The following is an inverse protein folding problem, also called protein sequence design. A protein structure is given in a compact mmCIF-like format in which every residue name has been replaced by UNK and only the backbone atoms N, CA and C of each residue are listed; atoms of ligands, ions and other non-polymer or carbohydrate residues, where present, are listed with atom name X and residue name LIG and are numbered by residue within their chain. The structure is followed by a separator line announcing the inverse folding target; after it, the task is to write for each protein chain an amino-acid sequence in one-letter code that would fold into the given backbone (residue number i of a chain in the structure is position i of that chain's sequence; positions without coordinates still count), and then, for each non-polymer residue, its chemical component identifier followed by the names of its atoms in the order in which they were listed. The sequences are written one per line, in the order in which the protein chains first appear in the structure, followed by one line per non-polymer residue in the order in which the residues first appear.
data_IF_431442231936
#
_entry.id   IF_431442231936
#
_cell.length_a   1.000
_cell.length_b   1.000
_cell.length_c   1.000
_cell.angle_alpha   90.00
_cell.angle_beta   90.00
_cell.angle_gamma   90.00
#
_symmetry.space_group_name_H-M   'P 1'
#
loop_
_entity.id
_entity.type
_entity.pdbx_description
1 polymer ?
#
# COMPACT_ATOMS: atom_id res chain seq x y z
N UNK A 1 -1.30 15.14 4.78
CA UNK A 1 -1.63 13.68 4.82
C UNK A 1 -2.37 13.94 3.32
N UNK A 2 -2.12 12.66 2.39
CA UNK A 2 -2.91 12.48 1.52
C UNK A 2 -4.29 11.97 1.73
N UNK A 3 -4.97 12.06 0.90
CA UNK A 3 -6.77 12.00 1.55
C UNK A 3 -6.81 11.40 0.42
N UNK A 4 -7.30 9.80 0.44
CA UNK A 4 -7.77 9.01 0.07
C UNK A 4 -9.39 8.96 -0.41
N UNK A 5 -9.60 8.43 -1.61
CA UNK A 5 -11.38 8.27 -2.09
C UNK A 5 -11.98 7.89 -1.22
N UNK A 6 -11.66 6.33 -0.85
CA UNK A 6 -12.32 5.29 -0.04
C UNK A 6 -11.13 4.56 1.41
N UNK A 7 -11.39 3.77 2.20
CA UNK A 7 -10.88 3.52 3.13
C UNK A 7 -9.98 2.20 2.80
N UNK A 8 -11.20 1.24 2.02
CA UNK A 8 -10.18 -0.09 0.83
C UNK A 8 -10.07 0.56 -0.44
N UNK A 9 -8.85 0.35 -1.03
CA UNK A 9 -8.88 0.89 -2.14
C UNK A 9 -7.85 -0.66 -2.77
N UNK A 10 -8.26 -1.12 -4.14
CA UNK A 10 -7.41 -1.70 -5.15
C UNK A 10 -6.33 -1.64 -5.37
N UNK A 11 -5.16 -2.39 -5.84
CA UNK A 11 -4.22 -1.77 -6.55
C UNK A 11 -4.17 -0.78 -7.63
N UNK A 12 -5.29 -1.59 -8.44
CA UNK A 12 -5.21 -0.60 -10.15
C UNK A 12 -5.67 1.01 -9.43
N UNK A 13 -6.88 0.84 -8.25
CA UNK A 13 -7.51 2.12 -7.96
C UNK A 13 -6.50 3.16 -7.43
N UNK A 14 -5.11 2.49 -6.63
CA UNK A 14 -3.75 3.23 -6.01
C UNK A 14 -3.67 3.58 -7.25
N UNK A 15 -3.07 3.00 -8.64
CA UNK A 15 -2.15 2.73 -9.37
C UNK A 15 -2.86 4.17 -10.40
N UNK A 16 -4.07 3.91 -10.20
CA UNK A 16 -4.73 5.33 -10.89
C UNK A 16 -4.96 6.71 -10.31
N UNK A 17 -4.22 6.69 -9.01
CA UNK A 17 -3.58 7.61 -8.10
C UNK A 17 -2.35 8.20 -8.53
N UNK A 18 -1.66 7.33 -9.27
CA UNK A 18 -0.57 7.92 -9.71
C UNK A 18 0.47 7.06 -8.84
N UNK A 19 0.30 6.08 -7.99
CA UNK A 19 1.41 4.98 -7.37
C UNK A 19 1.99 4.06 -7.96
N UNK A 20 3.19 4.41 -8.17
CA UNK A 20 4.06 2.84 -8.91
C UNK A 20 3.48 1.67 -8.75
N UNK A 21 3.18 0.77 -9.49
CA UNK A 21 3.21 -0.66 -9.20
C UNK A 21 4.73 -1.68 -8.31
N UNK A 22 4.96 -1.33 -7.94
CA UNK A 22 6.47 -1.36 -8.17
C UNK A 22 6.43 -0.89 -5.78
N UNK A 23 5.99 -0.03 -6.12
CA UNK A 23 5.61 0.81 -4.32
C UNK A 23 4.76 0.09 -3.83
N UNK A 24 3.95 -0.15 -4.43
CA UNK A 24 2.32 -1.09 -3.92
C UNK A 24 2.35 -2.51 -3.70
N UNK A 25 3.26 -3.21 -4.67
CA UNK A 25 3.99 -4.67 -4.32
C UNK A 25 5.13 -4.55 -3.58
N UNK A 26 6.24 -3.64 -3.11
CA UNK A 26 7.02 -3.84 -2.15
C UNK A 26 6.58 -3.22 -0.38
N UNK A 27 5.48 -2.51 -0.89
CA UNK A 27 4.69 -2.30 0.47
C UNK A 27 4.03 -3.82 1.23
N UNK A 28 3.05 -4.21 -0.15
CA UNK A 28 2.26 -5.61 0.28
C UNK A 28 3.39 -6.36 0.70
N UNK A 29 4.64 -6.71 0.04
CA UNK A 29 5.24 -7.81 0.37
C UNK A 29 6.50 -7.10 1.78
N UNK A 30 6.00 -6.52 2.31
CA UNK A 30 6.85 -5.76 3.47
C UNK A 30 6.54 -6.68 4.93
N UNK A 31 7.86 -7.07 4.85
CA UNK A 31 7.76 -8.20 5.87
C UNK A 31 6.74 -7.40 7.44
N UNK A 32 5.63 -8.40 7.93
CA UNK A 32 4.78 -7.70 9.05
C UNK A 32 4.21 -6.04 9.04
N UNK A 33 3.80 -6.09 7.62
CA UNK A 33 2.28 -5.16 7.36
C UNK A 33 1.01 -5.88 7.22
N UNK A 34 0.01 -5.48 7.69
CA UNK A 34 -1.09 -5.54 8.28
C UNK A 34 -1.85 -5.19 7.43
N UNK A 35 -1.74 -4.27 6.75
CA UNK A 35 -2.62 -3.30 5.54
C UNK A 35 -2.75 -3.50 4.44
N UNK A 36 -2.22 -4.69 3.64
CA UNK A 36 -2.69 -5.09 1.79
C UNK A 36 -2.54 -6.40 1.93
N UNK A 37 -3.41 -7.15 1.23
CA UNK A 37 -3.99 -9.00 0.93
C UNK A 37 -4.63 -8.77 0.14
N UNK A 38 -4.66 -9.71 -0.44
CA UNK A 38 -5.84 -10.72 -1.27
C UNK A 38 -6.94 -10.58 -0.95
N UNK A 39 -7.81 -10.04 -1.51
CA UNK A 39 -9.32 -10.27 -1.39
C UNK A 39 -9.69 -12.23 -1.02
N UNK A 40 -9.04 -12.31 -1.73
CA UNK A 40 -9.02 -14.27 -1.50
C UNK A 40 -7.47 -14.88 -1.67
N UNK A 41 -7.28 -15.05 -0.78
CA UNK A 41 -5.90 -15.66 -0.89
C UNK A 41 -5.36 -17.07 -1.57
N UNK A 42 -6.60 -17.95 -1.03
CA UNK A 42 -6.73 -19.10 -1.93
C UNK A 42 -6.67 -19.20 -3.44
N UNK A 43 -7.02 -17.93 -4.01
CA UNK A 43 -6.13 -17.43 -5.65
C UNK A 43 -5.51 -17.04 -6.38
N UNK A 44 -4.20 -17.60 -6.76
CA UNK A 44 -3.25 -16.72 -7.54
C UNK A 44 -3.49 -15.65 -7.66
N UNK A 45 -4.34 -15.56 -8.64
CA UNK A 45 -4.69 -13.92 -9.05
C UNK A 45 -5.47 -12.99 -8.95
N UNK A 46 -6.23 -13.24 -7.35
CA UNK A 46 -6.68 -12.39 -6.64
C UNK A 46 -6.39 -10.83 -6.36
N UNK A 47 -7.13 -10.01 -7.05
CA UNK A 47 -7.13 -8.80 -6.63
C UNK A 47 -6.67 -8.37 -5.08
N UNK A 48 -5.48 -7.51 -4.99
CA UNK A 48 -5.05 -6.98 -3.99
C UNK A 48 -5.63 -5.40 -3.47
N UNK A 49 -6.12 -5.45 -2.23
CA UNK A 49 -6.20 -4.71 -1.44
C UNK A 49 -5.52 -3.89 -0.75
N UNK A 50 -5.94 -2.79 -0.41
CA UNK A 50 -4.80 -1.96 0.57
C UNK A 50 -6.00 -1.27 1.37
N UNK A 51 -5.94 -1.26 2.84
CA UNK A 51 -6.00 -0.48 4.23
C UNK A 51 -5.93 0.96 3.90
N UNK A 52 -5.83 2.03 3.18
CA UNK A 52 -5.97 3.24 3.03
C UNK A 52 -4.93 3.89 3.88
N UNK A 53 -5.19 3.79 5.26
CA UNK A 53 -5.54 4.80 6.49
C UNK A 53 -3.50 3.92 6.60
N UNK A 54 -3.18 2.43 7.22
CA UNK A 54 -2.22 1.54 7.43
C UNK A 54 -1.20 1.75 5.84
N UNK A 55 -1.59 2.05 4.90
CA UNK A 55 -0.46 2.17 3.72
C UNK A 55 -0.25 3.74 3.77
N UNK A 56 -0.70 4.41 4.16
CA UNK A 56 -0.37 5.97 4.10
C UNK A 56 0.41 6.05 5.67
N UNK A 57 0.09 5.45 6.82
CA UNK A 57 1.36 5.56 7.83
C UNK A 57 2.20 4.67 7.81
N UNK A 58 2.48 3.76 7.13
CA UNK A 58 3.60 3.47 6.31
C UNK A 58 4.60 3.36 4.93
N UNK A 59 3.86 4.29 4.32
CA UNK A 59 4.55 5.64 3.65
C UNK A 59 5.52 6.74 4.23
N UNK A 60 4.72 7.23 5.78
CA UNK A 60 5.01 8.50 6.23
C UNK A 60 6.28 7.58 7.30
N UNK A 61 6.35 6.32 7.36
CA UNK A 61 7.33 5.61 8.16
C UNK A 61 8.91 5.60 7.18
N UNK A 62 8.74 5.31 5.83
CA UNK A 62 9.69 5.46 5.03
C UNK A 62 10.07 6.55 4.85
N UNK A 63 9.51 7.87 4.31
CA UNK A 63 10.15 9.49 4.57
C UNK A 63 10.72 9.80 5.56
N UNK A 64 10.20 9.52 6.73
CA UNK A 64 10.76 9.78 7.99
C UNK A 64 12.33 8.63 8.06
N UNK A 65 12.20 7.87 7.96
CA UNK A 65 13.65 7.13 7.47
C UNK A 65 14.43 7.87 6.60
N UNK A 66 14.12 7.90 5.66
CA UNK A 66 14.99 8.57 4.51
C UNK A 66 15.48 10.04 4.64
N UNK A 67 14.53 10.54 5.70
CA UNK A 67 15.17 12.13 5.61
C UNK A 67 15.97 12.14 7.14
N UNK A 68 16.02 10.89 8.21
CA UNK A 68 16.74 10.69 9.21
C UNK A 68 17.92 10.25 8.64
N UNK A 69 18.39 10.28 7.62
CA UNK A 69 19.89 9.07 6.83
C UNK A 69 20.67 10.39 6.66
N UNK A 70 20.76 11.51 6.39
CA UNK A 70 21.59 12.53 6.54
C UNK A 70 21.99 13.40 7.54
#
# INVERSE_FOLDING_TARGET
MLKYPKPIMKKTELQAMGFPEECLMTAYRSRGQDFAHKINPTKPHSTIVFDTEGFERYRQNLIKKESGRL
#
